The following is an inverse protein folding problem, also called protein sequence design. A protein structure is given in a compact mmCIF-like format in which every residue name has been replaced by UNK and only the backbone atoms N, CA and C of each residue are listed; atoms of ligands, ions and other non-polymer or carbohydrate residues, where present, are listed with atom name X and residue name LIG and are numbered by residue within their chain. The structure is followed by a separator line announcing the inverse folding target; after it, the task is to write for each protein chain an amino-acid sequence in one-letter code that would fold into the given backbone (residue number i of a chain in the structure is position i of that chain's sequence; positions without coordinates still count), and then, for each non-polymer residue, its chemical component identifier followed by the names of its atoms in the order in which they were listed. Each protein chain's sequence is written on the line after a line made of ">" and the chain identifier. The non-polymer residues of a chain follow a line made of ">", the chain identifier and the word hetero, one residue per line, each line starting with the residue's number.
data_IF_797283895640
#
_entry.id   IF_797283895640
#
_cell.length_a   1.000
_cell.length_b   1.000
_cell.length_c   1.000
_cell.angle_alpha   90.00
_cell.angle_beta   90.00
_cell.angle_gamma   90.00
#
_symmetry.space_group_name_H-M   'P 1'
#
loop_
_entity.id
_entity.type
_entity.pdbx_description
1 polymer ?
#
# COMPACT_ATOMS: atom_id res chain seq x y z
N UNK A 1 -17.53 -10.19 8.52
CA UNK A 1 -16.87 -11.29 8.86
C UNK A 1 -15.57 -11.50 8.24
N UNK A 2 -14.82 -11.64 9.07
CA UNK A 2 -13.55 -11.80 8.94
C UNK A 2 -13.08 -12.70 7.62
N UNK A 3 -12.09 -12.37 7.10
CA UNK A 3 -11.63 -12.85 5.67
C UNK A 3 -10.28 -13.36 5.85
N UNK A 4 -9.93 -14.86 5.43
CA UNK A 4 -8.49 -14.87 5.89
C UNK A 4 -8.00 -15.68 4.39
N UNK A 5 -6.59 -14.90 4.48
CA UNK A 5 -6.10 -15.34 2.78
C UNK A 5 -4.67 -15.68 2.63
N UNK A 6 -3.86 -17.16 2.88
CA UNK A 6 -3.26 -17.62 3.32
C UNK A 6 -2.36 -16.80 1.92
N UNK A 7 -2.86 -17.09 0.81
CA UNK A 7 -2.35 -16.90 -0.40
C UNK A 7 -2.68 -15.66 -1.29
N UNK A 8 -2.13 -14.27 -1.18
CA UNK A 8 -2.62 -13.22 -2.47
C UNK A 8 -1.75 -13.51 -3.94
N UNK A 9 -2.96 -13.43 -5.21
CA UNK A 9 -1.71 -13.20 -6.16
C UNK A 9 -1.53 -11.51 -6.27
N UNK A 10 -2.24 -10.75 -5.92
CA UNK A 10 -2.41 -9.28 -6.24
C UNK A 10 -2.54 -8.44 -4.93
N UNK A 11 -1.37 -7.75 -4.79
CA UNK A 11 -2.27 -6.69 -3.28
C UNK A 11 -1.25 -5.21 -3.92
N UNK A 12 -2.77 -4.16 -4.55
CA UNK A 12 -2.21 -2.64 -4.74
C UNK A 12 -3.36 -1.90 -4.47
N UNK A 13 -2.32 -0.60 -4.47
CA UNK A 13 -3.36 0.65 -4.23
C UNK A 13 -3.01 1.09 -5.52
N UNK A 14 -4.50 2.07 -5.46
CA UNK A 14 -4.97 2.93 -6.80
C UNK A 14 -5.32 3.91 -6.03
N UNK A 15 -5.87 4.87 -7.10
CA UNK A 15 -6.88 5.87 -6.64
C UNK A 15 -7.92 6.40 -8.15
N UNK A 16 -9.27 6.54 -7.81
CA UNK A 16 -9.92 7.32 -8.85
C UNK A 16 -10.28 8.62 -8.25
N UNK A 17 -11.02 9.68 -9.56
CA UNK A 17 -11.35 11.07 -9.38
C UNK A 17 -9.71 11.85 -10.08
N UNK A 18 -10.33 12.92 -9.88
CA UNK A 18 -9.33 14.34 -10.31
C UNK A 18 -8.53 14.31 -8.94
N UNK A 19 -6.96 14.73 -9.90
CA UNK A 19 -6.27 15.60 -8.21
C UNK A 19 -7.03 16.52 -7.55
N UNK A 20 -6.72 16.41 -6.36
CA UNK A 20 -7.93 17.40 -4.90
C UNK A 20 -8.91 16.47 -4.68
N UNK A 21 -9.66 15.37 -5.51
CA UNK A 21 -10.81 14.74 -5.26
C UNK A 21 -10.37 13.89 -5.30
N UNK A 22 -9.70 13.35 -5.19
CA UNK A 22 -8.80 11.64 -5.38
C UNK A 22 -9.14 10.75 -3.96
N UNK A 23 -10.08 9.83 -4.59
CA UNK A 23 -10.45 8.49 -3.84
C UNK A 23 -9.43 7.47 -3.87
N UNK A 24 -9.06 6.86 -2.44
CA UNK A 24 -7.74 5.95 -2.83
C UNK A 24 -8.40 4.50 -2.71
N UNK A 25 -8.07 3.45 -3.16
CA UNK A 25 -8.61 2.26 -2.43
C UNK A 25 -7.09 1.33 -2.37
N UNK A 26 -7.35 -0.01 -1.80
CA UNK A 26 -6.80 -0.89 -1.69
C UNK A 26 -7.15 -2.22 -2.39
N UNK A 27 -7.00 -2.94 -3.65
CA UNK A 27 -7.40 -3.90 -4.09
C UNK A 27 -6.73 -5.40 -3.52
N UNK A 28 -6.90 -6.48 -3.15
CA UNK A 28 -6.52 -7.73 -2.56
C UNK A 28 -6.98 -8.71 -3.58
N UNK A 29 -6.46 -9.38 -4.35
CA UNK A 29 -6.73 -10.42 -5.57
C UNK A 29 -6.30 -11.95 -4.73
N UNK A 30 -7.34 -12.84 -4.54
CA UNK A 30 -7.17 -14.16 -4.23
C UNK A 30 -8.04 -14.88 -5.31
N UNK A 31 -7.44 -16.19 -6.07
CA UNK A 31 -7.94 -16.50 -7.28
C UNK A 31 -9.32 -15.90 -7.43
N UNK A 32 -10.11 -16.25 -7.57
CA UNK A 32 -11.76 -15.74 -8.36
C UNK A 32 -12.23 -14.14 -7.24
N UNK A 33 -11.62 -14.23 -5.91
CA UNK A 33 -12.30 -13.63 -5.01
C UNK A 33 -10.96 -11.86 -5.43
N UNK A 34 -11.77 -10.93 -5.82
CA UNK A 34 -11.53 -9.81 -5.78
C UNK A 34 -12.22 -8.68 -4.25
N UNK A 35 -11.05 -8.10 -3.64
CA UNK A 35 -11.27 -7.34 -1.97
C UNK A 35 -11.11 -6.03 -2.67
N UNK A 36 -11.96 -4.80 -2.35
CA UNK A 36 -11.68 -3.45 -3.22
C UNK A 36 -11.49 -2.54 -1.36
N UNK A 37 -11.16 -2.25 -1.05
CA UNK A 37 -11.25 -0.98 0.75
C UNK A 37 -11.05 0.11 0.30
N UNK A 38 -11.67 0.69 0.18
CA UNK A 38 -11.30 2.51 0.39
C UNK A 38 -10.40 2.67 1.57
N UNK A 39 -9.88 4.02 1.79
CA UNK A 39 -8.69 4.45 2.54
C UNK A 39 -8.61 5.79 2.02
N UNK A 40 -7.88 6.69 3.32
CA UNK A 40 -7.33 7.62 2.94
C UNK A 40 -6.06 7.88 2.50
N UNK A 41 -5.53 8.83 1.93
CA UNK A 41 -4.13 8.96 1.34
C UNK A 41 -3.16 8.99 2.38
N UNK A 42 -3.27 9.33 3.64
CA UNK A 42 -2.55 9.35 4.93
C UNK A 42 -2.37 8.03 5.39
N UNK A 43 -3.41 6.86 5.21
CA UNK A 43 -2.91 5.76 5.95
C UNK A 43 -2.35 4.70 4.36
N UNK A 44 -2.92 5.09 3.11
CA UNK A 44 -2.00 4.67 1.91
C UNK A 44 -0.58 4.39 2.54
N UNK A 45 -0.11 5.91 2.94
CA UNK A 45 1.32 6.22 2.82
C UNK A 45 2.01 5.99 4.38
N UNK A 46 1.21 5.70 5.29
CA UNK A 46 1.74 4.99 6.59
C UNK A 46 2.10 3.68 6.40
N UNK A 47 1.18 2.64 5.58
CA UNK A 47 1.45 1.53 5.02
C UNK A 47 2.45 1.06 5.04
N UNK A 48 2.54 1.71 3.45
CA UNK A 48 3.85 1.91 2.69
C UNK A 48 4.94 2.14 3.13
N UNK A 49 5.37 2.83 4.17
CA UNK A 49 6.46 3.18 4.75
C UNK A 49 6.50 2.34 5.42
N UNK A 50 5.59 1.79 6.75
CA UNK A 50 5.70 0.88 7.64
C UNK A 50 6.60 -0.94 7.32
N UNK A 51 5.65 -0.81 6.34
CA UNK A 51 6.05 -1.72 5.63
C UNK A 51 7.66 -2.18 4.96
N UNK A 52 8.33 -0.83 4.35
CA UNK A 52 9.39 -0.82 3.52
C UNK A 52 10.36 -0.28 5.23
N UNK A 53 9.98 0.11 6.27
CA UNK A 53 10.52 0.20 7.64
C UNK A 53 10.89 -1.45 7.95
N UNK A 54 9.83 -2.18 8.15
CA UNK A 54 9.70 -3.54 8.35
C UNK A 54 11.00 -4.70 7.77
N UNK A 55 10.70 -4.39 6.20
CA UNK A 55 11.34 -5.26 5.50
C UNK A 55 13.10 -4.59 5.66
N UNK A 56 13.57 -3.43 6.12
CA UNK A 56 14.72 -3.09 5.98
C UNK A 56 15.37 -3.39 7.36
N UNK A 57 14.59 -3.65 7.94
CA UNK A 57 15.14 -3.86 9.93
C UNK A 57 15.31 -5.30 9.34
N UNK A 58 14.52 -6.37 8.70
CA UNK A 58 14.55 -7.87 8.79
C UNK A 58 15.61 -8.07 7.57
N UNK A 59 15.99 -7.35 6.58
CA UNK A 59 16.97 -7.10 6.08
C UNK A 59 18.65 -6.77 6.46
N UNK A 60 18.35 -6.47 7.27
CA UNK A 60 19.87 -6.26 8.48
C UNK A 60 20.39 -8.39 9.07
N UNK A 61 19.15 -8.59 9.45
CA UNK A 61 19.48 -9.63 9.89
C UNK A 61 19.35 -11.35 9.00
N UNK A 62 18.20 -10.75 7.94
CA UNK A 62 18.51 -12.14 6.85
C UNK A 62 18.84 -10.94 5.14
N UNK A 63 19.91 -11.07 5.01
CA UNK A 63 20.44 -10.91 3.90
C UNK A 63 19.81 -11.38 2.62
N UNK A 64 19.25 -12.44 2.27
CA UNK A 64 18.59 -13.15 1.24
C UNK A 64 17.62 -12.66 0.50
N UNK A 65 16.74 -11.41 1.65
CA UNK A 65 15.38 -10.79 1.40
C UNK A 65 15.70 -9.37 0.71
N UNK A 66 17.37 -9.01 0.92
CA UNK A 66 17.79 -7.97 0.03
C UNK A 66 17.61 -7.52 -1.11
N UNK A 67 17.72 -8.61 -1.71
CA UNK A 67 18.13 -8.93 -3.31
C UNK A 67 16.96 -9.31 -3.86
N UNK A 68 15.88 -9.57 -3.93
CA UNK A 68 14.89 -10.19 -4.37
C UNK A 68 14.14 -9.33 -5.38
N UNK A 69 14.24 -9.90 -6.46
CA UNK A 69 13.69 -9.16 -7.49
C UNK A 69 12.38 -8.80 -7.35
N UNK A 70 11.83 -7.51 -7.78
CA UNK A 70 10.25 -7.07 -7.79
C UNK A 70 9.90 -6.92 -9.33
N UNK A 71 8.49 -7.42 -9.15
CA UNK A 71 8.09 -7.29 -10.37
C UNK A 71 7.23 -5.80 -9.71
N UNK A 72 7.41 -5.32 -11.16
CA UNK A 72 6.72 -3.83 -11.01
C UNK A 72 5.19 -4.07 -11.48
N UNK A 73 3.78 -3.66 -10.47
CA UNK A 73 2.72 -3.61 -11.12
C UNK A 73 2.27 -2.78 -11.69
N UNK A 74 2.50 -2.29 -13.15
CA UNK A 74 1.80 -0.97 -13.03
C UNK A 74 0.36 -0.86 -14.09
N UNK A 75 -0.52 -2.12 -13.64
CA UNK A 75 -1.53 -2.14 -14.56
C UNK A 75 -2.72 -1.41 -13.12
N UNK A 76 -3.75 -1.19 -13.93
CA UNK A 76 -4.73 0.02 -13.24
C UNK A 76 -5.49 -1.27 -12.54
N UNK A 77 -6.29 -0.88 -11.65
CA UNK A 77 -7.07 -1.22 -10.28
C UNK A 77 -7.94 -2.07 -11.92
N UNK A 78 -8.61 -3.72 -10.84
CA UNK A 78 -9.54 -4.27 -11.81
C UNK A 78 -10.84 -3.93 -11.68
N UNK A 79 -11.49 -3.71 -12.68
CA UNK A 79 -13.15 -3.35 -12.71
C UNK A 79 -13.91 -4.54 -12.36
N UNK A 80 -15.39 -4.53 -11.87
CA UNK A 80 -15.91 -2.61 -11.47
C UNK A 80 -14.50 -2.65 -10.17
N UNK A 81 -14.76 -1.35 -9.90
CA UNK A 81 -14.06 -0.89 -8.55
C UNK A 81 -15.24 -0.50 -7.44
N UNK A 82 -15.41 -1.82 -7.41
CA UNK A 82 -16.95 -1.47 -5.78
C UNK A 82 -16.27 -1.68 -4.80
N UNK A 83 -16.23 -0.55 -3.28
CA UNK A 83 -15.91 -0.73 -2.31
C UNK A 83 -16.73 -1.83 -1.36
N UNK A 84 -15.52 -2.12 -1.17
CA UNK A 84 -16.58 -3.61 -0.01
C UNK A 84 -16.54 -3.29 1.31
N UNK A 85 -15.63 -2.53 1.74
CA UNK A 85 -15.40 -1.79 3.13
C UNK A 85 -14.38 -0.80 3.45
N UNK A 86 -14.51 0.31 4.33
CA UNK A 86 -13.73 1.57 4.77
C UNK A 86 -12.55 0.94 5.56
N UNK A 87 -11.50 1.26 5.74
CA UNK A 87 -10.30 1.23 6.40
C UNK A 87 -10.51 1.76 7.25
N UNK A 88 -10.37 1.66 8.64
CA UNK A 88 -9.94 1.86 10.17
C UNK A 88 -9.04 2.62 10.47
N UNK A 89 -8.18 1.25 10.64
CA UNK A 89 -6.78 0.61 11.26
C UNK A 89 -6.23 -0.30 10.52
N UNK A 90 -4.85 -0.46 10.74
CA UNK A 90 -4.12 -1.04 10.21
C UNK A 90 -2.92 -2.09 10.65
N UNK A 91 -3.11 -3.35 11.10
CA UNK A 91 -1.85 -4.48 11.27
C UNK A 91 -1.05 -4.89 10.16
N UNK A 92 0.17 -4.67 10.82
CA UNK A 92 1.42 -5.36 9.93
C UNK A 92 2.22 -5.72 10.81
N UNK A 93 2.39 -7.59 10.87
CA UNK A 93 3.44 -8.33 11.40
C UNK A 93 4.17 -8.82 10.26
N UNK A 94 5.55 -9.53 11.12
CA UNK A 94 6.39 -10.36 10.02
C UNK A 94 6.10 -11.80 10.62
N UNK A 95 5.72 -12.66 9.67
CA UNK A 95 5.96 -14.21 10.37
C UNK A 95 7.62 -14.55 9.77
N UNK A 96 8.13 -15.13 10.98
CA UNK A 96 9.72 -15.45 10.54
C UNK A 96 9.96 -16.56 9.92
N UNK A 97 9.14 -17.81 10.42
CA UNK A 97 9.50 -19.51 9.86
C UNK A 97 8.56 -19.34 8.53
N UNK A 98 7.72 -18.17 7.70
CA UNK A 98 7.55 -18.75 6.64
C UNK A 98 8.01 -17.92 5.68
N UNK A 99 8.80 -16.34 6.46
CA UNK A 99 8.90 -15.28 5.63
C UNK A 99 8.00 -14.49 4.88
N UNK A 100 6.81 -14.22 5.38
CA UNK A 100 5.71 -13.29 4.98
C UNK A 100 5.63 -11.93 6.21
N UNK A 101 5.01 -11.33 5.01
CA UNK A 101 4.28 -10.41 6.11
C UNK A 101 2.87 -10.26 6.19
N UNK A 102 2.65 -10.47 7.12
CA UNK A 102 1.41 -10.58 7.38
C UNK A 102 0.48 -9.19 7.53
N UNK A 103 -0.61 -8.62 6.91
CA UNK A 103 -1.78 -7.56 6.73
C UNK A 103 -3.08 -7.88 7.42
N UNK A 104 -3.38 -6.91 8.27
CA UNK A 104 -4.87 -6.95 8.76
C UNK A 104 -5.71 -5.60 8.38
N UNK A 105 -6.62 -5.64 7.82
CA UNK A 105 -7.57 -4.90 8.08
C UNK A 105 -8.73 -4.61 8.82
N UNK A 106 -8.79 -3.46 9.82
CA UNK A 106 -9.83 -3.04 10.77
C UNK A 106 -10.65 -2.42 9.28
N UNK A 107 -12.26 -2.90 9.22
CA UNK A 107 -13.05 -1.79 9.40
C UNK A 107 -13.60 -1.04 9.92
N UNK A 108 -13.74 0.95 9.13
CA UNK A 108 -14.12 1.40 10.04
C UNK A 108 -15.79 1.60 10.75
N UNK A 109 -16.23 0.97 11.69
CA UNK A 109 -17.41 0.95 12.84
C UNK A 109 -18.03 2.47 13.22
N UNK A 110 -18.89 2.69 12.52
CA UNK A 110 -19.62 4.18 12.62
C UNK A 110 -19.96 3.95 13.92
N UNK A 111 -19.95 3.25 15.34
CA UNK A 111 -20.59 3.23 16.79
C UNK A 111 -20.11 3.14 17.28
N UNK A 112 -19.55 4.31 17.96
CA UNK A 112 -18.96 4.49 19.26
C UNK A 112 -18.32 3.52 20.10
N UNK A 113 -16.97 3.04 19.67
CA UNK A 113 -16.38 1.84 20.30
C UNK A 113 -15.56 2.28 21.41
N UNK A 114 -16.51 2.72 22.99
CA UNK A 114 -16.08 3.01 24.06
C UNK A 114 -15.49 1.33 24.62
N UNK A 115 -15.47 0.07 23.77
CA UNK A 115 -15.01 -0.54 24.17
C UNK A 115 -13.69 -0.83 23.73
N UNK A 116 -12.49 -1.73 24.54
CA UNK A 116 -10.87 -1.52 24.56
C UNK A 116 -10.35 -1.62 22.89
N UNK A 117 -9.38 -1.50 22.45
CA UNK A 117 -8.94 -1.54 20.91
C UNK A 117 -8.51 -3.10 20.97
N UNK A 118 -8.92 -4.29 21.85
CA UNK A 118 -8.44 -5.42 21.69
C UNK A 118 -9.41 -6.24 21.88
N UNK A 119 -10.73 -6.23 21.42
CA UNK A 119 -12.29 -6.97 21.16
C UNK A 119 -12.61 -6.91 19.20
N UNK A 120 -11.78 -5.78 18.86
CA UNK A 120 -12.27 -5.48 17.48
C UNK A 120 -11.56 -6.58 16.46
N UNK A 121 -11.95 -7.46 15.53
CA UNK A 121 -11.95 -8.91 14.53
C UNK A 121 -11.40 -7.95 13.63
N UNK A 122 -10.10 -8.07 12.74
CA UNK A 122 -10.13 -8.00 11.47
C UNK A 122 -11.33 -8.08 10.33
N UNK A 123 -11.29 -7.15 9.91
CA UNK A 123 -12.08 -7.26 8.30
C UNK A 123 -11.77 -8.64 7.08
N UNK A 124 -10.56 -8.03 7.22
CA UNK A 124 -9.21 -9.31 6.38
C UNK A 124 -8.26 -9.08 7.04
N UNK A 125 -7.62 -10.35 7.22
CA UNK A 125 -6.00 -10.91 6.99
C UNK A 125 -5.50 -11.26 5.94
N UNK A 126 -4.11 -11.42 5.83
CA UNK A 126 -3.39 -12.19 4.67
C UNK A 126 -2.42 -11.73 4.60
N UNK A 127 -1.25 -12.80 3.64
CA UNK A 127 0.24 -12.98 3.77
C UNK A 127 0.47 -12.54 2.76
N UNK A 128 2.11 -11.45 2.61
CA UNK A 128 2.68 -10.93 1.52
C UNK A 128 3.71 -11.66 1.33
N UNK A 129 4.49 -12.49 0.32
CA UNK A 129 5.70 -12.41 0.06
C UNK A 129 6.41 -11.06 0.10
N UNK A 130 7.80 -10.69 0.65
CA UNK A 130 8.65 -10.01 0.58
C UNK A 130 8.59 -9.23 -0.48
N UNK A 131 8.49 -10.13 -1.80
CA UNK A 131 8.83 -9.11 -3.17
C UNK A 131 6.98 -8.82 -3.58
N UNK A 132 5.85 -8.82 -2.82
CA UNK A 132 4.76 -8.34 -3.11
C UNK A 132 4.85 -7.04 -2.23
N UNK A 133 5.04 -7.37 -1.01
CA UNK A 133 5.36 -6.49 -0.17
C UNK A 133 6.42 -4.96 -0.98
N UNK A 134 7.73 -5.33 -1.25
CA UNK A 134 8.15 -4.64 -1.60
C UNK A 134 7.60 -4.24 -3.07
N UNK A 135 6.78 -4.55 -4.16
CA UNK A 135 5.92 -3.82 -4.97
C UNK A 135 4.90 -3.01 -4.79
N UNK A 136 4.13 -3.53 -3.24
CA UNK A 136 3.25 -2.44 -2.86
C UNK A 136 3.86 -1.38 -2.82
N UNK A 137 4.88 -1.08 -1.49
CA UNK A 137 4.97 -0.13 -1.29
C UNK A 137 5.87 0.87 -2.47
N UNK A 138 6.36 0.62 -3.72
CA UNK A 138 7.04 1.18 -5.00
C UNK A 138 5.87 1.81 -5.70
N UNK A 139 4.62 0.67 -5.42
CA UNK A 139 3.32 1.45 -6.53
C UNK A 139 2.72 2.36 -4.87
N UNK A 140 2.63 2.13 -3.73
CA UNK A 140 1.92 3.03 -3.22
C UNK A 140 2.69 4.41 -3.16
N UNK A 141 3.83 4.67 -3.11
CA UNK A 141 4.58 5.66 -2.88
C UNK A 141 4.34 6.49 -4.47
N UNK A 142 4.31 6.02 -5.94
CA UNK A 142 4.28 6.34 -6.68
C UNK A 142 2.48 6.86 -7.09
N UNK A 143 1.77 6.12 -6.60
CA UNK A 143 0.21 6.56 -6.52
C UNK A 143 -0.35 7.96 -5.70
N UNK A 144 0.16 7.84 -3.97
CA UNK A 144 0.58 9.02 -3.66
C UNK A 144 1.27 10.20 -4.27
N UNK A 145 2.19 9.83 -4.81
CA UNK A 145 2.91 10.75 -5.30
C UNK A 145 2.28 11.57 -6.88
N UNK A 146 1.83 10.68 -7.07
CA UNK A 146 1.01 10.90 -8.83
C UNK A 146 0.14 12.50 -8.45
N UNK A 147 -0.30 12.80 -7.70
CA UNK A 147 -0.76 13.87 -7.44
C UNK A 147 -0.52 15.49 -7.57
N UNK A 148 1.29 15.05 -7.60
CA UNK A 148 2.18 16.56 -7.51
C UNK A 148 2.04 16.95 -9.39
N UNK A 149 2.27 18.70 -9.12
CA UNK A 149 2.43 18.62 -10.78
C UNK A 149 3.76 17.92 -11.21
N UNK A 150 3.49 17.66 -12.74
CA UNK A 150 4.62 16.93 -13.04
C UNK A 150 5.79 17.91 -13.55
N UNK A 151 7.16 17.53 -13.36
CA UNK A 151 8.22 18.37 -13.91
C UNK A 151 7.96 18.93 -15.29
N UNK A 152 7.31 19.97 -15.75
CA UNK A 152 7.64 20.60 -17.07
C UNK A 152 8.56 20.40 -17.99
N UNK A 153 9.48 19.94 -17.49
CA UNK A 153 10.71 19.19 -18.26
C UNK A 153 11.19 17.82 -18.61
N UNK A 154 10.70 17.11 -17.38
CA UNK A 154 11.45 15.28 -17.45
C UNK A 154 9.55 14.80 -17.07
N UNK A 155 8.75 15.41 -16.64
CA UNK A 155 7.23 14.62 -16.93
C UNK A 155 7.10 14.37 -15.26
N UNK A 156 8.13 13.85 -14.51
CA UNK A 156 8.46 13.21 -13.25
C UNK A 156 7.75 13.92 -12.24
N UNK A 157 6.89 13.52 -11.19
CA UNK A 157 6.33 14.26 -9.91
C UNK A 157 7.28 15.16 -9.30
N UNK A 158 7.15 16.26 -9.29
CA UNK A 158 7.80 17.67 -8.22
C UNK A 158 7.85 17.18 -6.89
N UNK A 159 9.04 17.17 -6.15
CA UNK A 159 8.78 16.38 -4.66
C UNK A 159 8.75 18.03 -4.06
N UNK A 160 8.36 17.94 -2.87
CA UNK A 160 8.51 19.32 -2.18
C UNK A 160 9.17 19.72 -0.91
N UNK A 161 10.67 18.74 -1.41
CA UNK A 161 12.00 19.08 -0.64
C UNK A 161 12.74 19.72 -1.91
N UNK A 162 12.14 19.67 -2.97
CA UNK A 162 12.86 19.91 -4.34
C UNK A 162 13.08 18.93 -5.05
N UNK A 163 12.77 18.69 -6.16
CA UNK A 163 13.10 17.89 -7.78
C UNK A 163 14.42 17.90 -8.49
N UNK A 164 15.28 17.34 -8.03
CA UNK A 164 16.50 17.52 -8.57
C UNK A 164 16.47 16.61 -10.36
N UNK A 165 15.97 17.27 -11.91
CA UNK A 165 15.11 17.02 -12.71
C UNK A 165 16.42 16.70 -13.65
N UNK A 166 16.79 15.70 -13.84
CA UNK A 166 18.17 15.15 -15.11
C UNK A 166 17.95 15.72 -16.35
N UNK A 167 16.98 16.43 -16.59
CA UNK A 167 16.67 17.19 -17.81
C UNK A 167 17.08 18.53 -17.75
N UNK A 168 16.22 19.16 -16.61
CA UNK A 168 17.18 20.56 -16.34
C UNK A 168 18.39 20.50 -14.93
N UNK A 169 19.56 20.42 -15.81
CA UNK A 169 20.52 20.77 -15.14
C UNK A 169 20.48 21.22 -14.13
N UNK A 170 20.06 20.69 -12.90
CA UNK A 170 20.12 21.55 -11.50
C UNK A 170 19.15 22.78 -11.05
N UNK A 171 18.08 22.52 -11.34
CA UNK A 171 17.32 24.35 -11.48
C UNK A 171 16.47 24.37 -10.14
N UNK A 172 17.16 24.96 -9.30
CA UNK A 172 16.93 25.59 -8.07
C UNK A 172 16.12 26.74 -8.59
N UNK A 173 15.04 26.98 -8.41
CA UNK A 173 14.46 28.13 -7.88
C UNK A 173 13.96 28.31 -6.88
#
# INVERSE_FOLDING_TARGET
>A
MSQNFENVDRFVAGTVGQPGERQFFLQIRSGKRLITASLEKAQVQALAERIDILLKQIAKDDFSISNIKISIDDQPLEQPIENDFSIGAISIAWESEIKVVVVEFYAINDVDSTLGEDDEEPEITFALTVAQAKSFVSRSNAVVGAGRLPCPFCGIPIDPRGHLCPRANGYRR
#
